data_IF_484374088042
#
_entry.id   IF_484374088042
#
_cell.length_a   1.000
_cell.length_b   1.000
_cell.length_c   1.000
_cell.angle_alpha   90.00
_cell.angle_beta   90.00
_cell.angle_gamma   90.00
#
_symmetry.space_group_name_H-M   'P 1'
#
loop_
_entity.id
_entity.type
_entity.pdbx_description
1 polymer ?
#
# COMPACT_ATOMS: atom_id res chain seq x y z
N UNK A 1 20.62 2.25 56.34
CA UNK A 1 20.11 2.60 55.15
C UNK A 1 20.03 3.97 54.72
N UNK A 2 20.59 4.31 53.34
CA UNK A 2 21.15 5.48 53.33
C UNK A 2 19.74 5.86 52.79
N UNK A 3 19.39 7.09 52.96
CA UNK A 3 18.32 7.76 51.97
C UNK A 3 18.53 8.51 50.99
N UNK A 4 18.19 7.88 50.18
CA UNK A 4 17.81 8.24 48.68
C UNK A 4 16.97 9.73 48.10
N UNK A 5 18.09 10.88 48.42
CA UNK A 5 17.15 12.24 48.05
C UNK A 5 16.52 12.31 46.43
N UNK A 6 15.31 12.75 46.27
CA UNK A 6 14.42 13.02 44.88
C UNK A 6 15.47 12.99 43.78
N UNK A 7 16.66 14.10 44.07
CA UNK A 7 17.64 14.98 43.04
C UNK A 7 18.52 12.85 42.45
N UNK A 8 18.87 12.34 43.35
CA UNK A 8 19.53 11.29 43.48
C UNK A 8 19.12 10.01 42.60
N UNK A 9 17.55 10.05 42.77
CA UNK A 9 16.67 9.34 41.63
C UNK A 9 16.99 10.01 40.76
N UNK A 10 16.62 11.42 40.18
CA UNK A 10 16.22 11.93 38.90
C UNK A 10 17.90 11.94 38.37
N UNK A 11 18.54 11.75 38.96
CA UNK A 11 20.34 11.97 38.17
C UNK A 11 20.30 10.13 37.89
N UNK A 12 19.83 9.72 38.14
CA UNK A 12 19.99 8.01 38.22
C UNK A 12 18.92 7.95 36.92
N UNK A 13 18.11 8.46 36.70
CA UNK A 13 17.06 8.01 35.53
C UNK A 13 17.36 8.62 34.20
N UNK A 14 18.46 9.73 34.60
CA UNK A 14 18.94 10.53 33.09
C UNK A 14 20.09 10.09 32.61
N UNK A 15 20.90 9.14 33.14
CA UNK A 15 22.18 8.82 33.14
C UNK A 15 21.70 7.06 32.26
N UNK A 16 20.49 6.62 32.79
CA UNK A 16 20.05 5.38 32.22
C UNK A 16 19.36 5.75 30.61
N UNK A 17 18.69 6.73 30.88
CA UNK A 17 18.07 7.26 29.73
C UNK A 17 18.90 7.21 28.35
N UNK A 18 19.35 8.16 28.34
CA UNK A 18 20.52 8.37 26.75
C UNK A 18 20.96 7.28 26.60
N UNK A 19 21.61 6.04 27.09
CA UNK A 19 22.19 4.86 26.28
C UNK A 19 21.57 4.09 25.94
N UNK A 20 20.28 4.30 26.11
CA UNK A 20 19.15 3.62 24.80
C UNK A 20 18.55 3.90 23.59
N UNK A 21 18.85 5.44 23.90
CA UNK A 21 18.63 5.82 22.40
C UNK A 21 19.52 6.09 21.61
N UNK A 22 20.37 6.58 22.15
CA UNK A 22 21.44 6.89 21.57
C UNK A 22 22.58 5.24 20.35
N UNK A 23 22.13 4.25 20.46
CA UNK A 23 22.74 2.93 21.02
C UNK A 23 21.83 2.17 19.55
N UNK A 24 20.35 2.92 19.96
CA UNK A 24 19.82 1.31 18.86
C UNK A 24 19.73 2.16 17.80
N UNK A 25 19.67 3.93 17.52
CA UNK A 25 19.37 4.56 16.24
C UNK A 25 20.69 4.45 15.11
N UNK A 26 21.76 3.76 15.68
CA UNK A 26 23.49 3.99 15.29
C UNK A 26 23.21 2.06 14.37
N UNK A 27 22.46 1.52 14.90
CA UNK A 27 22.39 0.43 14.72
C UNK A 27 21.45 -0.04 13.81
N UNK A 28 19.99 0.91 13.54
CA UNK A 28 19.24 0.69 12.85
C UNK A 28 19.44 1.54 10.81
N UNK A 29 20.41 2.92 11.32
CA UNK A 29 21.05 3.24 9.92
C UNK A 29 22.18 2.04 9.03
N UNK A 30 22.78 1.08 9.91
CA UNK A 30 23.47 0.68 9.38
C UNK A 30 23.33 -0.57 8.67
N UNK A 31 21.82 -1.06 9.12
CA UNK A 31 20.68 -1.89 8.12
C UNK A 31 20.65 -1.18 7.12
N UNK A 32 20.55 -0.75 6.06
CA UNK A 32 20.08 -0.64 4.33
C UNK A 32 19.99 -1.62 3.63
N UNK A 33 19.01 -2.62 4.34
CA UNK A 33 18.88 -3.73 3.64
C UNK A 33 17.87 -2.91 1.62
N UNK A 34 18.60 -3.11 0.65
CA UNK A 34 17.85 -2.65 -0.23
C UNK A 34 16.55 -3.65 -0.28
N UNK A 35 15.39 -2.69 -0.92
CA UNK A 35 14.06 -2.96 -0.63
C UNK A 35 13.95 -4.39 -2.02
N UNK A 36 14.12 -5.38 -1.93
CA UNK A 36 13.82 -6.37 -2.61
C UNK A 36 12.40 -6.19 -3.58
N UNK A 37 12.38 -5.77 -4.67
CA UNK A 37 11.34 -5.56 -5.64
C UNK A 37 10.38 -7.23 -5.46
N UNK A 38 9.63 -6.71 -4.58
CA UNK A 38 8.46 -7.73 -4.58
C UNK A 38 8.16 -7.79 -5.75
N UNK A 39 8.03 -9.18 -6.67
CA UNK A 39 7.34 -9.33 -8.10
C UNK A 39 5.85 -8.94 -7.74
N UNK A 40 5.18 -7.74 -8.50
CA UNK A 40 3.76 -7.42 -8.68
C UNK A 40 3.08 -8.91 -8.88
N UNK A 41 2.00 -8.91 -7.72
CA UNK A 41 0.94 -10.57 -7.38
C UNK A 41 0.85 -10.36 -9.08
N UNK A 42 0.50 -11.60 -9.77
CA UNK A 42 -0.42 -11.92 -11.35
C UNK A 42 -1.35 -11.13 -10.64
N UNK A 43 -2.06 -10.49 -12.07
CA UNK A 43 -3.70 -10.02 -11.38
C UNK A 43 -4.25 -10.94 -10.78
N UNK A 44 -4.64 -10.11 -9.70
CA UNK A 44 -5.80 -11.33 -8.42
C UNK A 44 -6.94 -11.67 -8.97
N UNK A 45 -6.92 -13.00 -8.70
CA UNK A 45 -8.49 -13.29 -9.50
C UNK A 45 -9.26 -12.92 -9.18
N UNK A 46 -10.51 -12.88 -9.98
CA UNK A 46 -11.71 -12.16 -9.88
C UNK A 46 -12.33 -12.60 -9.15
N UNK A 47 -13.33 -11.95 -8.67
CA UNK A 47 -14.26 -12.00 -7.65
C UNK A 47 -15.03 -13.26 -7.94
N UNK A 48 -15.41 -13.83 -7.10
CA UNK A 48 -16.76 -15.53 -7.65
C UNK A 48 -18.20 -14.53 -7.95
N UNK A 49 -18.23 -12.89 -7.58
CA UNK A 49 -19.54 -12.37 -8.13
C UNK A 49 -19.28 -11.46 -9.24
N UNK A 50 -18.00 -11.50 -9.82
CA UNK A 50 -17.55 -11.07 -11.52
C UNK A 50 -18.17 -11.43 -11.97
N UNK A 51 -19.14 -10.71 -12.87
CA UNK A 51 -19.42 -11.20 -14.84
C UNK A 51 -19.06 -10.01 -15.84
N UNK A 52 -18.75 -10.66 -16.65
CA UNK A 52 -18.54 -9.71 -17.70
C UNK A 52 -19.52 -8.74 -18.35
N UNK A 53 -19.36 -7.93 -18.59
CA UNK A 53 -19.86 -6.32 -19.11
C UNK A 53 -20.34 -6.84 -20.33
N UNK A 54 -22.29 -6.88 -20.47
CA UNK A 54 -22.90 -7.05 -21.92
C UNK A 54 -22.90 -6.22 -22.95
N UNK A 55 -22.54 -4.48 -21.86
CA UNK A 55 -22.71 -3.20 -23.13
C UNK A 55 -21.06 -2.50 -22.90
N UNK A 56 -20.08 -3.24 -23.89
CA UNK A 56 -19.12 -2.74 -23.62
C UNK A 56 -18.49 -3.04 -25.32
N UNK A 57 -17.97 -1.97 -25.83
CA UNK A 57 -16.77 -2.32 -26.98
C UNK A 57 -15.24 -2.23 -26.63
N UNK A 58 -14.60 -2.90 -27.45
CA UNK A 58 -13.01 -2.81 -27.46
C UNK A 58 -12.80 -1.84 -28.36
N UNK A 59 -11.96 -0.96 -27.51
CA UNK A 59 -10.88 0.30 -28.80
C UNK A 59 -9.64 0.39 -29.05
N UNK A 60 -9.28 -1.52 -28.80
CA UNK A 60 -7.78 -1.33 -29.33
C UNK A 60 -6.89 -1.17 -28.16
N UNK A 61 -5.57 -1.80 -28.30
CA UNK A 61 -4.62 -1.47 -27.22
C UNK A 61 -4.78 -1.99 -26.00
N UNK A 62 -5.73 -3.18 -25.16
CA UNK A 62 -6.23 -3.46 -24.40
C UNK A 62 -7.53 -2.38 -23.68
N UNK A 63 -7.59 -1.46 -24.36
CA UNK A 63 -8.74 -0.51 -24.22
C UNK A 63 -10.10 -0.66 -24.49
N UNK A 64 -11.18 -0.71 -23.28
CA UNK A 64 -12.60 -0.73 -23.41
C UNK A 64 -13.64 0.66 -22.93
N UNK A 65 -14.41 0.71 -23.53
CA UNK A 65 -15.11 1.89 -23.62
C UNK A 65 -16.70 1.28 -23.21
N UNK A 66 -16.62 1.83 -21.63
CA UNK A 66 -18.38 1.11 -21.64
C UNK A 66 -19.47 2.00 -22.19
N UNK A 67 -20.37 1.03 -22.77
CA UNK A 67 -21.93 1.74 -23.37
C UNK A 67 -23.24 1.88 -22.47
N UNK A 68 -22.79 1.01 -21.40
CA UNK A 68 -24.19 1.07 -20.78
C UNK A 68 -24.78 2.73 -19.73
N UNK A 69 -23.89 3.78 -19.74
CA UNK A 69 -23.84 5.11 -18.86
C UNK A 69 -23.23 6.34 -19.76
N UNK A 70 -24.49 7.08 -19.88
CA UNK A 70 -23.78 8.16 -20.16
C UNK A 70 -22.51 8.71 -20.48
N UNK A 71 -21.95 8.58 -19.46
CA UNK A 71 -20.01 8.41 -19.27
C UNK A 71 -19.41 7.80 -20.10
N UNK A 72 -19.71 6.66 -20.80
CA UNK A 72 -19.01 6.27 -21.85
C UNK A 72 -17.93 6.08 -21.22
N UNK A 73 -17.04 5.64 -20.32
CA UNK A 73 -16.14 5.95 -20.09
C UNK A 73 -14.93 5.01 -20.66
N UNK A 74 -13.72 5.23 -21.00
CA UNK A 74 -12.52 4.47 -22.03
C UNK A 74 -11.50 4.24 -20.67
N UNK A 75 -11.35 2.84 -20.67
CA UNK A 75 -10.57 2.25 -19.75
C UNK A 75 -9.58 1.31 -20.03
N UNK A 76 -8.83 2.03 -19.46
CA UNK A 76 -7.24 0.87 -19.82
C UNK A 76 -7.21 -0.24 -18.96
N UNK A 77 -6.10 -1.19 -19.14
CA UNK A 77 -6.15 -2.43 -18.48
C UNK A 77 -5.81 -2.06 -17.04
N UNK A 78 -6.66 -2.89 -16.14
CA UNK A 78 -6.70 -2.59 -14.25
C UNK A 78 -7.14 -1.40 -14.39
N UNK A 79 -7.70 -0.72 -14.66
CA UNK A 79 -8.61 0.75 -14.76
C UNK A 79 -10.06 0.52 -14.20
N UNK A 80 -10.07 0.79 -13.07
CA UNK A 80 -11.99 1.24 -12.73
C UNK A 80 -12.69 2.28 -13.04
N UNK A 81 -13.62 2.27 -13.38
CA UNK A 81 -14.26 3.38 -13.73
C UNK A 81 -14.70 4.14 -12.43
N UNK A 82 -15.32 5.55 -13.03
CA UNK A 82 -15.90 6.53 -11.56
C UNK A 82 -17.04 5.70 -11.18
N UNK A 83 -18.35 5.43 -11.66
CA UNK A 83 -19.27 4.34 -11.12
C UNK A 83 -18.34 3.16 -10.30
N UNK A 84 -17.54 2.50 -10.08
CA UNK A 84 -17.13 1.78 -9.51
C UNK A 84 -17.34 0.33 -9.64
N UNK A 85 -17.95 0.45 -10.30
CA UNK A 85 -19.02 -1.09 -10.49
C UNK A 85 -17.77 -1.65 -11.75
N UNK A 86 -17.51 -1.35 -12.95
CA UNK A 86 -16.75 -1.61 -14.01
C UNK A 86 -15.19 -1.49 -13.72
N UNK A 87 -14.56 -2.40 -14.30
CA UNK A 87 -12.72 -2.57 -14.41
C UNK A 87 -12.66 -3.40 -15.54
N UNK A 88 -12.06 -3.01 -16.15
CA UNK A 88 -11.20 -3.39 -17.44
C UNK A 88 -10.07 -4.71 -16.75
N UNK A 89 -10.45 -5.62 -17.28
CA UNK A 89 -9.24 -6.87 -16.70
C UNK A 89 -9.00 -7.43 -18.31
N UNK A 90 -7.81 -7.30 -18.63
CA UNK A 90 -7.28 -8.10 -19.87
C UNK A 90 -7.94 -7.45 -20.96
N UNK A 91 -8.48 -6.20 -20.94
CA UNK A 91 -9.39 -5.63 -22.29
C UNK A 91 -10.71 -6.19 -22.24
N UNK A 92 -11.16 -6.70 -21.20
CA UNK A 92 -13.22 -7.17 -20.52
C UNK A 92 -13.42 -6.44 -19.82
N UNK A 93 -14.51 -6.12 -19.52
CA UNK A 93 -15.52 -5.11 -18.76
C UNK A 93 -16.23 -5.80 -17.89
#
# INVERSE_FOLDING_TARGET
>A
MKKISRRDFIKGLSGLGLCALGGGALLSCARREEPTPTPAPASPALSPYAREAMYYREVGEGFVQCQLCPNRCTLSDGMRSPCRVRENRGGKL
#
